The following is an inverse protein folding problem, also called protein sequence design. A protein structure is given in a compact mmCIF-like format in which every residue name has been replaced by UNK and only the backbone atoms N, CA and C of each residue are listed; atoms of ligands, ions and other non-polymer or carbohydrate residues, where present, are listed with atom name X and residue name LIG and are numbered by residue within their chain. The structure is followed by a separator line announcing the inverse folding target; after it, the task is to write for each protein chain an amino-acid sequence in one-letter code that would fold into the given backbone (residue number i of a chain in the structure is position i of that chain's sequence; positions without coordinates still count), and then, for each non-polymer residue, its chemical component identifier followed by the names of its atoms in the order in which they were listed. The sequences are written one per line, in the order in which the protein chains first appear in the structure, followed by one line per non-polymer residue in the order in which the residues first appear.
data_IF_051706315887
#
_entry.id   IF_051706315887
#
_cell.length_a   1.000
_cell.length_b   1.000
_cell.length_c   1.000
_cell.angle_alpha   90.00
_cell.angle_beta   90.00
_cell.angle_gamma   90.00
#
_symmetry.space_group_name_H-M   'P 1'
#
loop_
_entity.id
_entity.type
_entity.pdbx_description
1 polymer ?
#
# COMPACT_ATOMS: atom_id res chain seq x y z
N UNK A 1 30.12 2.06 20.95
CA UNK A 1 30.86 1.88 21.93
C UNK A 1 29.25 2.18 23.15
N UNK A 2 29.02 1.21 23.83
CA UNK A 2 28.14 1.00 24.40
C UNK A 2 28.50 2.12 25.91
N UNK A 3 27.42 2.95 26.36
CA UNK A 3 27.62 3.30 27.64
C UNK A 3 27.17 2.50 28.97
N UNK A 4 27.22 2.09 30.15
CA UNK A 4 26.97 2.28 30.95
C UNK A 4 25.82 3.47 31.68
N UNK A 5 25.02 2.65 32.26
CA UNK A 5 24.50 3.73 33.27
C UNK A 5 25.19 5.18 33.78
N UNK A 6 26.14 4.85 34.05
CA UNK A 6 27.65 5.78 34.94
C UNK A 6 28.28 6.84 33.92
N UNK A 7 28.48 6.22 32.38
CA UNK A 7 28.61 6.77 31.19
C UNK A 7 30.21 6.19 30.87
N UNK A 8 30.41 5.25 31.49
CA UNK A 8 31.44 4.61 31.44
C UNK A 8 31.92 4.02 29.94
N UNK A 9 32.15 3.87 29.31
CA UNK A 9 32.68 3.05 28.05
C UNK A 9 32.80 1.71 28.02
N UNK A 10 31.50 0.69 27.38
CA UNK A 10 32.18 -0.56 27.36
C UNK A 10 32.39 -0.80 25.62
N UNK A 11 33.14 -1.89 25.53
CA UNK A 11 33.59 -2.24 24.40
C UNK A 11 33.16 -3.38 24.44
N UNK A 12 32.05 -3.61 22.96
CA UNK A 12 32.52 -5.42 22.61
C UNK A 12 33.66 -6.11 22.56
N UNK A 13 33.41 -7.24 23.23
CA UNK A 13 35.01 -8.37 23.68
C UNK A 13 34.62 -9.79 22.90
N UNK A 14 35.22 -10.72 22.55
CA UNK A 14 35.41 -11.60 22.04
C UNK A 14 34.26 -12.51 23.18
N UNK A 15 33.38 -13.10 22.40
CA UNK A 15 32.28 -14.02 23.14
C UNK A 15 31.26 -13.51 23.60
N UNK A 16 30.60 -11.93 23.64
CA UNK A 16 29.73 -11.15 23.58
C UNK A 16 28.45 -11.53 22.52
N UNK A 17 27.55 -11.26 23.37
CA UNK A 17 26.19 -10.99 22.68
C UNK A 17 25.97 -9.55 21.98
N UNK A 18 25.52 -9.19 21.55
CA UNK A 18 24.57 -7.76 20.36
C UNK A 18 23.40 -8.41 20.14
N UNK A 19 22.39 -7.62 20.45
CA UNK A 19 21.25 -7.07 19.78
C UNK A 19 20.92 -5.96 20.16
N UNK A 20 20.90 -5.79 18.25
CA UNK A 20 20.21 -4.51 17.56
C UNK A 20 18.56 -4.41 17.94
N UNK A 21 18.17 -3.45 18.47
CA UNK A 21 16.42 -4.01 19.23
C UNK A 21 16.01 -3.07 17.81
N UNK A 22 16.80 -2.08 17.09
CA UNK A 22 15.77 -1.00 15.84
C UNK A 22 15.07 -1.83 14.74
N UNK A 23 14.05 -1.84 14.63
CA UNK A 23 13.18 -2.61 13.36
C UNK A 23 13.25 -1.92 12.14
N UNK A 24 13.38 -1.00 11.57
CA UNK A 24 14.09 -0.18 10.40
C UNK A 24 15.06 -0.36 10.35
N UNK A 25 15.46 -0.77 8.79
CA UNK A 25 16.70 -1.17 8.35
C UNK A 25 17.49 -0.38 7.92
N UNK A 26 16.89 0.72 7.36
CA UNK A 26 17.51 2.06 6.28
C UNK A 26 18.68 2.69 6.99
N UNK A 27 18.58 2.98 8.41
CA UNK A 27 19.56 3.46 9.24
C UNK A 27 20.42 2.26 10.11
N UNK A 28 19.78 1.06 10.26
CA UNK A 28 20.94 0.00 11.12
C UNK A 28 21.83 -0.69 10.28
N UNK A 29 22.10 -0.18 8.60
CA UNK A 29 22.50 -1.06 7.73
C UNK A 29 24.04 -1.21 7.78
N UNK A 30 24.20 0.35 8.36
CA UNK A 30 25.94 0.68 7.91
C UNK A 30 26.68 0.17 8.92
N UNK A 31 25.84 0.12 10.01
CA UNK A 31 26.35 -0.38 11.54
C UNK A 31 26.84 -1.59 11.55
N UNK A 32 25.51 -2.17 11.18
CA UNK A 32 25.34 -3.87 11.13
C UNK A 32 26.20 -4.50 10.09
N UNK A 33 26.58 -3.70 9.26
CA UNK A 33 27.76 -4.52 8.09
C UNK A 33 28.82 -4.67 9.45
N UNK A 34 29.70 -3.80 10.13
CA UNK A 34 30.88 -3.34 11.26
C UNK A 34 30.25 -4.70 11.97
N UNK A 35 29.12 -4.72 12.81
CA UNK A 35 29.18 -5.66 13.41
C UNK A 35 29.47 -6.37 13.60
N UNK A 36 28.59 -7.36 11.57
CA UNK A 36 28.72 -8.91 11.63
C UNK A 36 29.88 -9.39 11.34
N UNK A 37 31.13 -7.96 10.49
CA UNK A 37 32.42 -8.10 10.21
C UNK A 37 32.80 -8.85 11.80
N UNK A 38 32.45 -7.85 12.71
CA UNK A 38 33.90 -8.28 14.34
C UNK A 38 32.86 -9.64 14.77
N UNK A 39 31.55 -9.53 14.49
CA UNK A 39 31.13 -11.18 15.05
C UNK A 39 31.85 -12.33 14.42
N UNK A 40 31.96 -12.48 13.32
CA UNK A 40 32.81 -13.47 12.40
C UNK A 40 34.25 -13.32 12.77
N UNK A 41 35.29 -12.45 13.87
CA UNK A 41 36.40 -12.66 13.67
C UNK A 41 36.23 -13.13 15.41
N UNK A 42 35.45 -12.43 16.20
CA UNK A 42 35.99 -12.10 17.45
C UNK A 42 34.67 -13.36 18.33
N UNK A 43 34.20 -14.32 17.72
CA UNK A 43 32.59 -15.18 17.95
C UNK A 43 31.75 -14.86 18.80
N UNK A 44 31.62 -13.25 17.93
CA UNK A 44 30.17 -12.73 18.77
C UNK A 44 28.25 -13.71 18.21
N UNK A 45 27.94 -13.28 19.54
CA UNK A 45 26.30 -13.48 19.01
C UNK A 45 25.21 -12.37 18.62
N UNK A 46 25.43 -11.81 17.16
CA UNK A 46 25.10 -11.03 16.67
C UNK A 46 23.17 -11.25 15.83
N UNK A 47 22.28 -10.29 16.52
CA UNK A 47 21.15 -10.65 16.95
C UNK A 47 20.22 -9.56 16.33
N UNK A 48 19.61 -9.36 15.32
CA UNK A 48 18.83 -7.95 14.80
C UNK A 48 17.51 -8.11 15.24
N UNK A 49 16.94 -7.16 15.41
CA UNK A 49 15.20 -7.40 15.45
C UNK A 49 14.34 -8.03 14.37
N UNK A 50 14.71 -6.98 12.89
CA UNK A 50 14.23 -7.44 11.68
C UNK A 50 15.55 -7.89 10.70
N UNK A 51 15.05 -8.11 9.65
CA UNK A 51 16.34 -8.71 8.29
C UNK A 51 16.68 -7.34 8.46
N UNK A 52 17.64 -6.74 7.93
CA UNK A 52 18.25 -5.75 7.76
C UNK A 52 18.59 -5.35 6.29
N UNK A 53 18.87 -6.68 5.91
CA UNK A 53 19.50 -6.90 4.55
C UNK A 53 20.05 -8.77 4.30
N UNK A 54 19.46 -8.64 2.96
CA UNK A 54 19.21 -10.25 2.95
C UNK A 54 20.05 -11.09 3.23
N UNK A 55 21.60 -11.03 3.00
CA UNK A 55 22.98 -11.96 3.15
C UNK A 55 24.21 -11.39 4.09
N UNK A 56 23.11 -9.98 4.87
CA UNK A 56 24.01 -10.00 6.57
C UNK A 56 24.33 -11.09 7.56
N UNK A 57 25.26 -11.35 7.79
CA UNK A 57 25.44 -12.80 8.66
C UNK A 57 24.84 -11.73 9.90
N UNK A 58 23.93 -12.06 10.38
CA UNK A 58 23.34 -12.32 11.75
C UNK A 58 22.12 -13.00 12.04
N UNK A 59 21.86 -13.25 13.42
CA UNK A 59 20.38 -14.07 13.84
C UNK A 59 18.93 -13.01 13.27
N UNK A 60 18.07 -13.49 12.86
CA UNK A 60 16.94 -12.47 12.53
C UNK A 60 16.09 -12.71 14.05
N UNK A 61 15.35 -11.84 14.86
CA UNK A 61 14.55 -12.28 16.37
C UNK A 61 12.99 -12.61 15.43
N UNK A 62 13.21 -11.40 14.32
CA UNK A 62 11.39 -11.70 13.40
C UNK A 62 11.79 -11.77 11.84
N UNK A 63 12.18 -12.59 11.76
CA UNK A 63 12.04 -12.88 10.51
C UNK A 63 11.09 -12.29 8.81
N UNK A 64 11.18 -12.15 7.95
CA UNK A 64 10.37 -11.94 7.24
C UNK A 64 9.74 -12.77 6.88
N UNK A 65 8.33 -12.64 6.95
CA UNK A 65 7.19 -13.67 6.56
C UNK A 65 6.83 -13.27 4.62
N UNK A 66 6.81 -14.19 3.91
CA UNK A 66 6.50 -14.22 2.87
C UNK A 66 5.28 -14.31 2.28
N UNK A 67 4.33 -13.72 2.12
CA UNK A 67 3.05 -13.85 1.60
C UNK A 67 2.34 -14.10 0.28
N UNK A 68 2.19 -15.32 0.05
CA UNK A 68 2.08 -16.12 -1.25
C UNK A 68 0.69 -15.75 -1.44
N UNK A 69 -0.23 -15.45 -0.63
CA UNK A 69 -2.21 -15.55 -0.58
C UNK A 69 -1.94 -14.08 -0.89
N UNK A 70 -2.06 -13.42 -1.99
CA UNK A 70 -2.18 -12.15 -1.84
C UNK A 70 -3.27 -11.95 -3.37
N UNK A 71 -3.87 -11.11 -3.33
CA UNK A 71 -5.26 -10.96 -4.09
C UNK A 71 -4.76 -11.28 -5.80
N UNK A 72 -4.17 -10.28 -6.24
CA UNK A 72 -3.37 -10.59 -7.30
C UNK A 72 -2.78 -12.00 -7.97
N UNK A 73 -2.33 -12.72 -6.94
CA UNK A 73 -1.76 -14.02 -7.23
C UNK A 73 -2.80 -14.87 -7.26
N UNK A 74 -3.72 -15.07 -6.42
CA UNK A 74 -5.12 -15.67 -6.60
C UNK A 74 -5.81 -15.44 -7.92
N UNK A 75 -6.04 -14.17 -8.38
CA UNK A 75 -6.52 -14.07 -9.49
C UNK A 75 -5.71 -14.58 -10.64
N UNK A 76 -4.67 -14.77 -10.58
CA UNK A 76 -3.74 -15.43 -11.59
C UNK A 76 -3.90 -16.88 -11.56
N UNK A 77 -3.59 -17.14 -10.67
CA UNK A 77 -3.86 -18.55 -10.40
C UNK A 77 -5.17 -18.86 -11.03
N UNK A 78 -6.28 -18.21 -10.78
CA UNK A 78 -7.47 -19.07 -11.75
C UNK A 78 -7.62 -18.35 -13.32
N UNK A 79 -6.26 -18.06 -13.88
CA UNK A 79 -6.64 -17.88 -14.69
C UNK A 79 -6.92 -16.64 -15.78
N UNK A 80 -7.69 -16.09 -14.90
CA UNK A 80 -7.92 -14.18 -14.80
C UNK A 80 -6.96 -13.56 -15.50
N UNK A 81 -7.31 -12.58 -16.35
CA UNK A 81 -6.66 -11.25 -16.57
C UNK A 81 -6.65 -9.80 -15.23
N UNK A 82 -5.84 -9.40 -15.08
CA UNK A 82 -5.85 -8.13 -14.33
C UNK A 82 -4.75 -6.66 -14.38
N UNK A 83 -5.62 -5.80 -14.63
CA UNK A 83 -4.38 -4.59 -14.90
C UNK A 83 -4.72 -3.94 -13.40
N UNK A 84 -3.46 -3.04 -12.89
CA UNK A 84 -2.96 -2.25 -12.05
C UNK A 84 -3.04 -0.22 -12.57
N UNK A 85 -3.40 0.25 -12.04
CA UNK A 85 -3.26 1.39 -12.77
C UNK A 85 -2.94 2.51 -11.66
N UNK A 86 -1.89 3.02 -11.39
CA UNK A 86 -1.51 4.30 -10.87
C UNK A 86 -0.84 5.29 -11.22
N UNK A 87 -0.73 6.82 -10.60
CA UNK A 87 0.22 7.19 -10.97
C UNK A 87 1.57 7.28 -10.57
N UNK A 88 2.74 7.44 -11.13
CA UNK A 88 4.31 7.72 -10.15
C UNK A 88 3.95 7.38 -8.57
N UNK A 89 3.19 8.40 -8.32
CA UNK A 89 3.17 8.72 -6.76
C UNK A 89 2.82 7.28 -5.93
N UNK A 90 1.69 6.95 -6.40
CA UNK A 90 1.13 5.40 -6.23
C UNK A 90 1.30 4.30 -6.45
N UNK A 91 2.25 4.52 -7.88
CA UNK A 91 2.25 3.16 -8.66
C UNK A 91 2.98 1.77 -7.86
N UNK A 92 4.21 2.07 -6.58
CA UNK A 92 4.59 1.14 -6.06
C UNK A 92 3.61 0.83 -5.01
N UNK A 93 2.56 1.56 -4.51
CA UNK A 93 1.18 1.06 -3.61
C UNK A 93 0.29 0.33 -4.24
N UNK A 94 0.04 0.31 -5.75
CA UNK A 94 -1.26 -0.13 -7.01
C UNK A 94 -0.19 -1.82 -7.23
N UNK A 95 1.00 -2.36 -7.23
CA UNK A 95 2.26 -3.03 -7.55
C UNK A 95 2.69 -3.69 -6.49
N UNK A 96 4.09 -3.34 -6.14
CA UNK A 96 5.06 -3.55 -4.76
C UNK A 96 4.24 -3.80 -3.79
N UNK A 97 3.62 -3.36 -2.66
CA UNK A 97 2.79 -3.04 -1.69
C UNK A 97 1.46 -3.83 -1.85
N UNK A 98 0.38 -3.92 -2.76
CA UNK A 98 -0.85 -4.79 -3.08
C UNK A 98 -0.46 -6.18 -3.54
N UNK A 99 1.13 -6.54 -4.00
CA UNK A 99 1.52 -7.79 -4.12
C UNK A 99 2.46 -8.20 -2.97
N UNK A 100 1.85 -7.60 -1.86
CA UNK A 100 3.20 -8.23 -0.27
C UNK A 100 4.41 -8.01 -0.59
N UNK A 101 5.39 -7.11 -1.26
CA UNK A 101 6.40 -6.68 -1.10
C UNK A 101 7.18 -7.85 -2.67
N UNK A 102 6.21 -8.42 -3.75
CA UNK A 102 6.77 -9.13 -4.75
C UNK A 102 6.89 -8.29 -5.65
N UNK A 103 8.53 -8.27 -6.52
CA UNK A 103 8.85 -7.44 -7.12
C UNK A 103 8.38 -8.08 -8.90
N UNK A 104 7.48 -7.90 -9.74
CA UNK A 104 6.79 -8.32 -10.50
C UNK A 104 5.40 -8.36 -11.00
N UNK A 105 5.29 -9.19 -12.11
CA UNK A 105 3.57 -9.05 -12.27
C UNK A 105 3.34 -10.73 -12.45
N UNK A 106 2.40 -11.20 -12.32
CA UNK A 106 2.10 -12.67 -11.87
C UNK A 106 1.52 -13.15 -13.70
N UNK A 107 1.41 -14.12 -13.69
CA UNK A 107 0.67 -13.95 -15.30
C UNK A 107 -0.81 -13.64 -15.46
N UNK A 108 -0.90 -13.10 -16.08
CA UNK A 108 -2.09 -11.98 -16.99
C UNK A 108 -2.22 -11.13 -16.34
N UNK A 109 -1.49 -10.69 -15.65
CA UNK A 109 -0.91 -9.24 -14.73
C UNK A 109 -0.46 -8.07 -15.88
N UNK A 110 -1.05 -7.62 -15.64
CA UNK A 110 -0.50 -5.87 -16.09
C UNK A 110 -0.35 -4.65 -15.38
N UNK A 111 0.71 -4.13 -15.32
CA UNK A 111 0.66 -2.87 -14.39
C UNK A 111 1.17 -1.80 -15.53
N UNK A 112 -0.47 -0.55 -15.18
CA UNK A 112 0.11 0.66 -16.11
C UNK A 112 0.33 1.68 -15.48
N UNK A 113 1.38 2.44 -15.82
CA UNK A 113 1.96 3.41 -15.06
C UNK A 113 1.63 4.74 -15.93
N UNK A 114 1.21 5.25 -14.87
CA UNK A 114 0.70 7.02 -15.67
C UNK A 114 2.01 7.69 -14.65
N UNK A 115 2.91 8.90 -15.83
CA UNK A 115 3.62 9.96 -15.57
C UNK A 115 3.21 11.05 -14.53
N UNK A 116 3.46 11.28 -13.36
CA UNK A 116 2.47 12.00 -12.55
C UNK A 116 3.28 13.80 -12.98
N UNK A 117 2.32 14.22 -12.70
CA UNK A 117 2.79 15.71 -13.24
C UNK A 117 3.83 16.64 -12.31
N UNK A 118 5.05 17.12 -13.08
CA UNK A 118 6.23 17.76 -12.58
C UNK A 118 5.87 19.30 -12.05
N UNK A 119 5.50 19.03 -10.79
CA UNK A 119 5.00 20.43 -10.12
C UNK A 119 5.88 20.02 -8.68
N UNK A 120 6.25 21.21 -7.98
CA UNK A 120 6.77 21.57 -7.13
C UNK A 120 5.95 20.90 -5.66
N UNK A 121 4.99 21.59 -5.59
CA UNK A 121 3.75 20.70 -5.08
C UNK A 121 2.53 20.50 -5.40
N UNK A 122 1.83 19.36 -5.44
CA UNK A 122 0.65 18.78 -5.97
C UNK A 122 -0.86 19.44 -5.90
N UNK A 123 -0.98 20.66 -4.90
CA UNK A 123 -1.77 21.96 -4.92
C UNK A 123 -1.71 22.39 -6.33
N UNK A 124 -0.92 22.63 -7.09
CA UNK A 124 -0.07 23.33 -8.39
C UNK A 124 -1.12 22.98 -9.24
N UNK A 125 -1.51 21.79 -9.53
CA UNK A 125 -2.15 20.65 -10.53
C UNK A 125 -2.79 19.59 -9.53
N UNK A 126 -3.90 20.12 -8.65
CA UNK A 126 -4.93 19.14 -7.82
C UNK A 126 -5.56 17.99 -8.79
N UNK A 127 -5.78 18.14 -10.20
CA UNK A 127 -6.18 17.72 -10.68
C UNK A 127 -5.49 16.29 -11.27
N UNK A 128 -3.71 16.24 -11.22
CA UNK A 128 -2.93 15.20 -11.42
C UNK A 128 -3.20 14.46 -12.34
N UNK A 129 -3.12 13.11 -12.50
CA UNK A 129 -3.42 12.45 -13.61
C UNK A 129 -4.50 11.79 -13.68
N UNK A 130 -5.85 11.90 -13.00
CA UNK A 130 -6.82 11.31 -12.62
C UNK A 130 -7.44 10.91 -13.79
N UNK A 131 -7.52 11.71 -14.58
CA UNK A 131 -8.25 11.74 -16.36
C UNK A 131 -7.73 10.55 -16.87
N UNK A 132 -6.61 10.70 -16.91
CA UNK A 132 -5.26 9.86 -17.75
C UNK A 132 -5.67 8.49 -17.46
N UNK A 133 -5.58 8.11 -15.51
CA UNK A 133 -5.89 7.09 -14.86
C UNK A 133 -7.11 6.03 -15.40
N UNK A 134 -8.28 6.97 -15.11
CA UNK A 134 -9.43 6.73 -16.28
C UNK A 134 -9.62 6.59 -17.44
N UNK A 135 -9.30 7.32 -18.64
CA UNK A 135 -9.08 6.93 -19.54
C UNK A 135 -8.10 5.10 -19.56
N UNK A 136 -7.42 5.13 -18.90
CA UNK A 136 -6.48 3.15 -18.95
C UNK A 136 -7.40 2.66 -18.39
N UNK A 137 -8.20 2.67 -17.01
CA UNK A 137 -8.90 1.84 -16.59
C UNK A 137 -10.16 1.21 -17.99
N UNK A 138 -10.64 2.23 -18.39
CA UNK A 138 -11.90 2.58 -19.37
C UNK A 138 -11.08 1.51 -21.35
N UNK A 139 -9.93 1.68 -21.23
CA UNK A 139 -9.13 0.81 -22.47
C UNK A 139 -9.14 -0.31 -21.97
N UNK A 140 -8.80 -0.44 -20.54
CA UNK A 140 -8.72 -1.80 -20.21
C UNK A 140 -10.34 -2.52 -20.16
N UNK A 141 -11.28 -2.29 -19.41
CA UNK A 141 -12.73 -2.53 -19.61
C UNK A 141 -13.31 -2.85 -21.22
N UNK A 142 -12.55 -2.02 -21.49
CA UNK A 142 -13.57 -2.28 -23.44
C UNK A 142 -12.40 -3.48 -23.84
N UNK A 143 -11.16 -4.01 -23.60
CA UNK A 143 -10.24 -4.62 -24.06
C UNK A 143 -10.94 -5.99 -23.22
N UNK A 144 -11.62 -6.06 -21.93
CA UNK A 144 -12.34 -7.40 -21.74
C UNK A 144 -11.82 -7.92 -20.39
N UNK A 145 -10.17 -7.34 -19.76
CA UNK A 145 -9.49 -7.37 -18.60
C UNK A 145 -10.55 -7.75 -17.48
N UNK A 146 -10.57 -8.75 -16.82
CA UNK A 146 -11.15 -9.43 -15.91
C UNK A 146 -11.45 -8.87 -14.60
N UNK A 147 -10.20 -8.34 -13.85
CA UNK A 147 -10.14 -7.65 -13.02
C UNK A 147 -9.35 -5.94 -12.86
N UNK A 148 -9.21 -5.27 -12.67
CA UNK A 148 -8.75 -3.93 -12.44
C UNK A 148 -8.57 -3.40 -10.86
N UNK A 149 -7.23 -3.10 -10.65
CA UNK A 149 -7.23 -1.90 -9.38
C UNK A 149 -6.92 -0.97 -9.75
N UNK A 150 -6.95 0.20 -9.37
CA UNK A 150 -7.34 1.29 -9.41
C UNK A 150 -6.56 2.45 -8.55
N UNK A 151 -5.49 3.16 -8.80
CA UNK A 151 -5.45 3.55 -7.14
C UNK A 151 -5.44 5.27 -7.77
N UNK A 152 -6.28 6.37 -7.42
CA UNK A 152 -6.55 7.58 -7.59
C UNK A 152 -5.45 8.44 -6.55
N UNK A 153 -4.44 9.29 -7.16
CA UNK A 153 -3.63 9.56 -5.76
C UNK A 153 -3.78 10.98 -5.08
N UNK A 154 -4.91 11.66 -5.91
CA UNK A 154 -5.23 12.80 -5.50
C UNK A 154 -5.52 13.78 -4.46
N UNK A 155 -6.63 12.76 -3.60
CA UNK A 155 -7.59 13.07 -2.06
C UNK A 155 -5.86 12.84 -1.52
N UNK A 156 -5.21 12.28 -1.32
CA UNK A 156 -4.03 12.10 -0.52
C UNK A 156 -2.65 12.99 -0.74
N UNK A 157 -2.11 12.92 -2.06
CA UNK A 157 -1.13 13.59 -2.13
C UNK A 157 -1.51 15.41 -1.98
N UNK A 158 -2.41 15.62 -2.90
CA UNK A 158 -3.04 17.21 -2.42
C UNK A 158 -3.18 17.22 -1.12
N UNK A 159 -3.57 16.43 -0.48
CA UNK A 159 -3.64 16.36 1.32
C UNK A 159 -3.17 16.70 1.90
N UNK A 160 -1.90 16.57 1.46
CA UNK A 160 -0.78 16.87 2.20
C UNK A 160 -0.03 18.24 1.95
N UNK A 161 -0.63 19.14 1.18
CA UNK A 161 -0.26 20.26 0.83
C UNK A 161 -1.39 21.31 2.07
N UNK A 162 -2.25 20.57 2.82
CA UNK A 162 -3.08 22.06 3.59
C UNK A 162 -3.87 22.48 2.60
N UNK A 163 -3.53 22.51 1.31
CA UNK A 163 -4.40 23.94 0.77
C UNK A 163 -5.65 23.46 0.40
N UNK A 164 -7.05 23.94 0.84
CA UNK A 164 -8.28 23.49 1.04
C UNK A 164 -8.95 23.89 0.12
N UNK A 165 -8.52 24.92 -1.27
CA UNK A 165 -9.27 24.84 -2.07
C UNK A 165 -8.46 24.00 -3.46
N UNK A 166 -7.43 23.93 -3.26
CA UNK A 166 -6.96 22.70 -4.44
C UNK A 166 -7.14 21.16 -3.84
N UNK A 167 -7.75 20.96 -2.62
CA UNK A 167 -7.91 19.29 -2.05
C UNK A 167 -9.46 19.17 -2.56
N UNK A 168 -10.46 20.73 -2.81
CA UNK A 168 -11.50 20.14 -3.17
C UNK A 168 -11.41 20.21 -4.79
N UNK A 169 -10.81 20.99 -5.36
CA UNK A 169 -10.56 20.27 -6.84
C UNK A 169 -9.97 19.02 -7.15
N UNK A 170 -9.20 18.16 -6.14
CA UNK A 170 -8.56 17.08 -6.56
C UNK A 170 -9.50 16.29 -5.91
N UNK A 171 -10.71 16.15 -4.96
CA UNK A 171 -11.83 15.53 -4.62
C UNK A 171 -12.95 15.52 -5.73
N UNK A 172 -13.19 16.61 -6.52
CA UNK A 172 -14.27 16.76 -7.55
C UNK A 172 -13.63 16.02 -8.69
N UNK A 173 -12.46 16.65 -9.15
CA UNK A 173 -11.59 15.55 -10.01
C UNK A 173 -12.16 13.99 -9.97
N UNK A 174 -11.50 13.08 -9.10
CA UNK A 174 -11.81 12.32 -8.42
C UNK A 174 -13.07 11.76 -8.74
N UNK A 175 -13.68 12.53 -8.52
CA UNK A 175 -15.48 11.81 -8.36
C UNK A 175 -15.82 12.30 -9.87
N UNK A 176 -15.69 13.16 -10.60
CA UNK A 176 -16.39 13.05 -12.31
C UNK A 176 -15.21 11.56 -12.96
N UNK A 177 -13.97 11.75 -12.46
CA UNK A 177 -13.59 10.39 -13.23
C UNK A 177 -13.58 9.25 -12.59
N UNK A 178 -14.24 8.43 -11.30
CA UNK A 178 -14.54 7.61 -10.75
C UNK A 178 -15.96 7.49 -11.54
N UNK A 179 -16.94 8.12 -11.73
CA UNK A 179 -18.02 8.41 -12.43
C UNK A 179 -17.93 7.65 -13.62
N UNK A 180 -17.16 8.28 -14.71
CA UNK A 180 -16.68 7.72 -15.68
C UNK A 180 -16.00 6.23 -15.90
N UNK A 181 -15.54 5.73 -14.67
CA UNK A 181 -15.42 4.61 -14.59
C UNK A 181 -16.24 3.68 -14.17
N UNK A 182 -16.62 3.61 -13.21
CA UNK A 182 -18.44 3.02 -12.61
C UNK A 182 -19.25 2.98 -13.66
N UNK A 183 -19.47 3.89 -14.61
CA UNK A 183 -20.40 3.67 -15.74
C UNK A 183 -19.89 3.11 -16.68
N UNK A 184 -18.85 2.61 -17.09
CA UNK A 184 -18.16 1.81 -18.18
C UNK A 184 -18.24 0.00 -17.60
N UNK A 185 -17.95 -0.11 -16.37
CA UNK A 185 -17.84 -1.02 -15.27
C UNK A 185 -19.34 -1.70 -15.50
N UNK A 186 -20.54 -0.99 -15.50
CA UNK A 186 -21.65 -1.44 -15.33
C UNK A 186 -22.29 -1.20 -16.75
N UNK A 187 -21.76 -0.83 -17.39
CA UNK A 187 -22.25 -0.74 -18.90
C UNK A 187 -21.82 -2.83 -19.71
N UNK A 188 -20.70 -2.82 -19.29
CA UNK A 188 -19.85 -4.47 -19.26
C UNK A 188 -20.70 -5.55 -18.56
N UNK A 189 -21.92 -4.88 -17.62
CA UNK A 189 -22.16 -5.86 -16.34
C UNK A 189 -20.83 -6.25 -15.05
N UNK A 190 -20.10 -5.34 -14.82
CA UNK A 190 -19.59 -5.62 -13.79
C UNK A 190 -19.53 -4.92 -12.77
N UNK A 191 -18.98 -5.35 -11.40
CA UNK A 191 -19.31 -4.90 -10.30
C UNK A 191 -17.89 -3.75 -9.70
N UNK A 192 -18.16 -2.69 -9.06
CA UNK A 192 -17.05 -1.90 -8.61
C UNK A 192 -16.87 -1.68 -6.89
N UNK A 193 -16.19 -2.07 -6.32
CA UNK A 193 -15.84 -1.81 -5.57
C UNK A 193 -14.80 -0.51 -4.98
N UNK A 194 -15.73 0.20 -4.04
CA UNK A 194 -14.85 1.55 -3.83
C UNK A 194 -14.50 2.01 -2.19
N UNK A 195 -13.42 2.09 -2.23
CA UNK A 195 -12.54 2.17 -1.02
C UNK A 195 -11.32 3.08 -0.70
N UNK A 196 -10.62 3.21 0.57
CA UNK A 196 -9.60 4.20 0.66
C UNK A 196 -8.34 3.71 1.38
N UNK A 197 -7.27 3.47 1.62
CA UNK A 197 -6.17 3.15 2.36
C UNK A 197 -6.22 3.61 3.75
N UNK A 198 -6.04 4.98 3.82
CA UNK A 198 -6.79 5.65 4.90
C UNK A 198 -7.39 6.86 4.98
N UNK A 199 -7.37 7.72 5.70
CA UNK A 199 -8.01 9.35 5.29
C UNK A 199 -6.88 10.63 5.33
N UNK A 200 -7.19 11.55 4.38
CA UNK A 200 -6.42 12.62 5.17
C UNK A 200 -7.06 13.99 4.45
N UNK A 201 -7.46 13.96 2.96
CA UNK A 201 -8.26 14.90 2.38
C UNK A 201 -9.45 15.69 3.19
N UNK A 202 -10.18 14.85 4.08
CA UNK A 202 -11.53 15.28 4.80
C UNK A 202 -11.28 15.67 5.97
N UNK A 203 -9.97 16.04 6.52
CA UNK A 203 -9.47 17.03 7.84
C UNK A 203 -7.95 17.77 6.94
N UNK A 204 -8.03 19.05 7.38
CA UNK A 204 -7.18 19.71 6.20
C UNK A 204 -6.74 20.92 7.34
N UNK A 205 -7.08 21.01 9.04
CA UNK A 205 -7.05 21.80 9.51
C UNK A 205 -6.82 21.15 10.80
N UNK A 206 -6.07 21.61 11.93
CA UNK A 206 -6.05 21.27 13.37
C UNK A 206 -6.80 21.79 13.82
N UNK A 207 -7.95 20.80 14.45
CA UNK A 207 -9.08 21.67 15.31
C UNK A 207 -8.67 22.34 16.83
N UNK A 208 -7.71 21.65 17.23
CA UNK A 208 -6.84 22.77 18.17
C UNK A 208 -6.19 23.82 18.01
N UNK A 209 -5.61 23.81 17.46
CA UNK A 209 -4.38 24.73 16.88
C UNK A 209 -4.77 25.86 15.77
N UNK A 210 -5.56 25.19 14.77
CA UNK A 210 -6.27 25.91 13.92
C UNK A 210 -5.08 25.57 12.64
N UNK A 211 -3.73 25.33 13.10
CA UNK A 211 -2.94 25.32 11.53
C UNK A 211 -3.10 24.18 10.72
N UNK A 212 -2.84 24.17 9.70
CA UNK A 212 -3.24 23.47 8.39
C UNK A 212 -2.57 21.98 8.90
N UNK A 213 -3.52 21.16 8.64
CA UNK A 213 -3.46 19.58 8.91
C UNK A 213 -2.88 19.24 7.44
N UNK A 214 -1.88 18.69 7.73
CA UNK A 214 -0.78 17.78 6.40
C UNK A 214 -0.57 16.36 6.52
N UNK A 215 -1.16 15.65 7.91
CA UNK A 215 -0.85 14.22 8.02
C UNK A 215 -2.37 13.59 7.67
N UNK A 216 -1.75 12.15 7.54
CA UNK A 216 -3.64 11.52 7.69
C UNK A 216 -3.82 11.03 8.94
N UNK A 217 -5.48 10.46 9.03
CA UNK A 217 -6.34 10.69 9.97
C UNK A 217 -6.25 9.15 10.48
N UNK A 218 -6.99 9.45 11.08
CA UNK A 218 -7.47 7.40 11.94
C UNK A 218 -9.09 7.60 11.97
N UNK A 219 -9.55 8.25 10.51
CA UNK A 219 -10.91 7.93 9.69
C UNK A 219 -10.90 7.04 9.24
N UNK A 220 -12.77 6.37 9.63
CA UNK A 220 -12.83 5.64 9.01
C UNK A 220 -13.15 5.65 7.34
N UNK A 221 -12.65 4.70 6.46
CA UNK A 221 -12.99 4.69 5.24
C UNK A 221 -14.42 4.39 4.39
N UNK A 222 -14.54 5.12 3.38
CA UNK A 222 -15.63 4.02 2.62
C UNK A 222 -15.82 2.86 2.15
N UNK A 223 -16.55 2.11 2.38
CA UNK A 223 -16.57 0.90 1.59
C UNK A 223 -18.24 0.70 0.57
N UNK A 224 -17.90 0.85 -0.24
CA UNK A 224 -19.31 0.64 -1.36
C UNK A 224 -19.05 -0.33 -2.69
N UNK A 225 -19.78 -0.90 -3.07
CA UNK A 225 -20.36 -1.95 -4.03
C UNK A 225 -21.22 -1.00 -4.68
N UNK A 226 -21.22 -1.61 -6.16
CA UNK A 226 -22.11 -1.66 -7.16
C UNK A 226 -23.40 -2.72 -7.43
N UNK A 227 -22.95 -3.84 -6.98
CA UNK A 227 -23.67 -5.68 -6.60
C UNK A 227 -25.25 -4.76 -6.42
N UNK A 228 -25.55 -4.86 -7.10
CA UNK A 228 -27.59 -4.90 -6.91
C UNK A 228 -27.80 -5.58 -5.56
N UNK A 229 -28.44 -4.72 -4.42
CA UNK A 229 -28.93 -5.45 -3.00
C UNK A 229 -28.20 -5.99 -2.60
N UNK A 230 -26.70 -5.73 -2.59
CA UNK A 230 -25.43 -6.61 -1.41
C UNK A 230 -25.26 -5.65 -0.65
N UNK A 231 -25.64 -5.82 0.44
CA UNK A 231 -25.00 -4.91 1.86
C UNK A 231 -24.15 -5.16 2.57
N UNK A 232 -23.16 -4.62 3.17
CA UNK A 232 -21.51 -4.39 3.47
C UNK A 232 -21.69 -4.34 4.87
N UNK A 233 -20.99 -5.20 5.42
CA UNK A 233 -20.99 -5.14 7.22
C UNK A 233 -19.73 -4.11 7.29
N UNK A 234 -19.87 -3.97 9.00
CA UNK A 234 -18.12 -2.87 8.97
C UNK A 234 -17.32 -3.56 8.56
N UNK A 235 -16.25 -3.67 8.70
CA UNK A 235 -14.76 -4.52 8.47
C UNK A 235 -13.48 -3.59 8.65
N UNK A 236 -12.76 -3.81 8.01
CA UNK A 236 -11.24 -3.49 7.78
C UNK A 236 -11.00 -3.70 6.68
N UNK A 237 -9.37 -3.12 6.29
CA UNK A 237 -8.88 -3.60 4.86
C UNK A 237 -8.81 -5.25 4.51
N UNK A 238 -8.09 -5.63 5.70
CA UNK A 238 -8.00 -7.20 5.18
C UNK A 238 -9.17 -7.74 4.96
N UNK A 239 -10.41 -7.34 5.30
CA UNK A 239 -11.76 -7.69 4.58
C UNK A 239 -11.76 -7.65 2.75
N UNK A 240 -11.16 -6.52 2.09
CA UNK A 240 -11.78 -6.31 1.07
C UNK A 240 -11.17 -7.41 0.17
N UNK A 241 -10.17 -8.08 -0.09
CA UNK A 241 -9.20 -9.19 -1.06
C UNK A 241 -10.23 -10.06 -0.85
N UNK A 242 -10.41 -10.90 0.07
CA UNK A 242 -11.53 -12.21 0.59
C UNK A 242 -12.92 -11.48 -0.23
N UNK A 243 -13.52 -10.25 0.22
CA UNK A 243 -14.55 -9.65 -0.76
C UNK A 243 -14.42 -9.74 -2.05
N UNK A 244 -13.37 -9.12 -2.70
CA UNK A 244 -13.41 -9.35 -3.86
C UNK A 244 -13.27 -10.40 -4.44
N UNK A 245 -12.70 -11.61 -4.23
CA UNK A 245 -12.39 -13.12 -4.86
C UNK A 245 -14.24 -13.69 -5.16
N UNK A 246 -14.74 -13.33 -3.60
CA UNK A 246 -15.85 -13.96 -3.42
C UNK A 246 -16.69 -13.27 -4.85
N UNK A 247 -16.71 -11.75 -4.55
CA UNK A 247 -17.76 -11.14 -6.03
C UNK A 247 -17.09 -11.65 -7.38
N UNK A 248 -15.88 -12.07 -7.36
CA UNK A 248 -15.32 -12.38 -8.64
C UNK A 248 -15.79 -14.11 -8.87
N UNK A 249 -16.19 -14.74 -7.93
CA UNK A 249 -16.54 -15.80 -7.65
C UNK A 249 -15.20 -16.83 -7.82
N UNK A 250 -14.13 -16.48 -6.79
CA UNK A 250 -13.20 -17.37 -6.30
C UNK A 250 -13.38 -17.59 -4.66
N UNK A 251 -13.15 -19.19 -4.55
CA UNK A 251 -13.17 -18.94 -3.25
C UNK A 251 -11.60 -19.06 -2.21
N UNK A 252 -12.18 -17.52 -1.47
CA UNK A 252 -10.60 -16.66 -0.60
C UNK A 252 -10.08 -18.39 0.04
N UNK A 253 -8.77 -18.24 0.03
CA UNK A 253 -7.82 -19.13 0.72
C UNK A 253 -7.68 -19.09 1.61
N UNK A 254 -7.62 -20.36 3.08
CA UNK A 254 -7.77 -20.30 4.38
C UNK A 254 -6.98 -19.22 4.68
N UNK A 255 -5.36 -18.71 4.46
CA UNK A 255 -4.49 -17.90 4.60
C UNK A 255 -5.04 -16.37 4.54
N UNK A 256 -5.99 -16.05 3.92
CA UNK A 256 -6.78 -14.97 3.86
C UNK A 256 -7.86 -14.73 5.10
N UNK A 257 -7.29 -14.41 6.32
CA UNK A 257 -8.34 -14.38 7.39
C UNK A 257 -9.32 -13.42 7.62
N UNK A 258 -9.26 -11.89 6.90
CA UNK A 258 -10.45 -11.61 6.83
C UNK A 258 -11.57 -12.33 6.03
N UNK A 259 -12.51 -11.34 6.56
CA UNK A 259 -13.95 -11.77 6.56
C UNK A 259 -14.62 -10.79 5.07
N UNK A 260 -15.39 -11.74 4.36
CA UNK A 260 -16.32 -11.46 3.47
C UNK A 260 -17.22 -9.95 3.67
N UNK A 261 -17.24 -9.38 3.41
CA UNK A 261 -18.39 -8.26 3.76
C UNK A 261 -19.64 -8.18 3.50
N UNK A 262 -19.55 -8.37 2.01
CA UNK A 262 -21.36 -9.12 1.58
C UNK A 262 -21.96 -9.78 2.28
N UNK A 263 -23.40 -9.47 2.32
CA UNK A 263 -23.88 -9.85 2.94
C UNK A 263 -25.35 -10.12 1.93
N UNK A 264 -26.46 -11.21 2.42
CA UNK A 264 -27.36 -11.56 2.01
C UNK A 264 -28.21 -10.15 2.38
#
# INVERSE_FOLDING_TARGET
VFLNALGERYTVQPNDGVFFFNFRSDRARMFSKKISEKSQNENLCFVTMTQYEKDLPALVAFPPVDIDTTLANEISLAGLTQAHIAETEKYPHATYFLNCLHEGQYPGEEHILVPSQKVKTHDLAPEMRAKKIANKAIEQIEKGTDFLFINFANADMVGHTGNVEAIKVAVETVDHELERVVEAVEAKGGVVFITADHGNAEQNVDRQTGEKHTAHTTNLVPAIVTLPGAKLSQGTLADIAPTILTIIGLTPPKDMTGKVLIRE
#
